data_IF_378497627286
#
_entry.id   IF_378497627286
#
_cell.length_a   1.000
_cell.length_b   1.000
_cell.length_c   1.000
_cell.angle_alpha   90.00
_cell.angle_beta   90.00
_cell.angle_gamma   90.00
#
_symmetry.space_group_name_H-M   'P 1'
#
loop_
_entity.id
_entity.type
_entity.pdbx_description
1 polymer ?
#
# COMPACT_ATOMS: atom_id res chain seq x y z
N UNK A 1 -41.76 -4.89 -59.91
CA UNK A 1 -41.16 -3.77 -59.59
C UNK A 1 -41.21 -3.01 -57.98
N UNK A 2 -40.21 -3.14 -57.29
CA UNK A 2 -39.24 -2.14 -57.42
C UNK A 2 -38.16 -2.45 -56.55
N UNK A 3 -36.88 -2.72 -57.01
CA UNK A 3 -35.76 -2.64 -56.45
C UNK A 3 -34.91 -2.02 -55.88
N UNK A 4 -35.27 -1.62 -54.14
CA UNK A 4 -34.91 -0.45 -53.26
C UNK A 4 -33.86 0.40 -53.56
N UNK A 5 -33.29 1.43 -53.80
CA UNK A 5 -32.36 2.04 -54.67
C UNK A 5 -30.81 2.19 -53.74
N UNK A 6 -29.83 2.24 -53.93
CA UNK A 6 -28.08 2.34 -53.50
C UNK A 6 -29.03 3.95 -52.85
N UNK A 7 -27.53 3.91 -51.94
CA UNK A 7 -27.17 5.05 -50.83
C UNK A 7 -26.51 6.14 -51.71
N UNK A 8 -26.86 7.52 -51.35
CA UNK A 8 -26.31 8.68 -52.32
C UNK A 8 -24.55 8.20 -51.35
N UNK A 9 -23.86 9.29 -52.90
CA UNK A 9 -22.66 8.91 -52.49
C UNK A 9 -22.02 10.41 -51.87
N UNK A 10 -21.31 9.40 -50.55
CA UNK A 10 -20.48 10.80 -49.40
C UNK A 10 -19.85 11.40 -50.32
N UNK A 11 -19.90 12.84 -49.47
CA UNK A 11 -18.86 13.86 -50.74
C UNK A 11 -17.52 13.39 -50.66
N UNK A 12 -16.24 13.45 -51.19
CA UNK A 12 -15.28 13.29 -51.10
C UNK A 12 -14.90 14.75 -50.40
N UNK A 13 -13.93 14.12 -49.14
CA UNK A 13 -13.15 15.56 -48.76
C UNK A 13 -12.17 16.41 -49.66
N UNK A 14 -11.90 17.57 -49.50
CA UNK A 14 -11.01 18.66 -50.28
C UNK A 14 -9.58 18.14 -50.70
N UNK A 15 -8.93 18.34 -51.57
CA UNK A 15 -7.37 17.97 -52.01
C UNK A 15 -6.27 18.38 -50.81
N UNK A 16 -5.83 17.90 -49.84
CA UNK A 16 -5.21 18.37 -48.95
C UNK A 16 -5.58 18.36 -47.48
N UNK A 17 -6.59 17.91 -47.21
CA UNK A 17 -6.99 17.53 -45.56
C UNK A 17 -6.50 15.74 -45.21
N UNK A 18 -5.38 16.30 -44.72
CA UNK A 18 -5.01 15.18 -43.65
C UNK A 18 -5.56 14.95 -42.15
N UNK A 19 -6.67 13.77 -42.11
CA UNK A 19 -6.80 14.16 -40.95
C UNK A 19 -6.03 13.71 -39.17
N UNK A 20 -4.90 13.37 -39.41
CA UNK A 20 -3.91 12.89 -38.61
C UNK A 20 -2.97 13.88 -38.01
N UNK A 21 -2.79 15.53 -38.78
CA UNK A 21 -1.92 16.71 -38.99
C UNK A 21 -2.51 16.95 -37.28
N UNK A 22 -4.00 16.62 -36.50
CA UNK A 22 -3.87 17.34 -35.19
C UNK A 22 -3.24 16.19 -33.70
N UNK A 23 -2.76 15.60 -34.12
CA UNK A 23 -2.21 14.61 -33.16
C UNK A 23 -0.33 15.07 -32.83
N UNK A 24 0.18 16.00 -33.57
CA UNK A 24 1.61 16.52 -33.31
C UNK A 24 1.78 17.51 -32.50
N UNK A 25 1.19 17.73 -31.12
CA UNK A 25 1.53 18.89 -30.03
C UNK A 25 1.39 18.20 -28.62
N UNK A 26 2.19 17.00 -28.24
CA UNK A 26 3.27 16.91 -27.05
C UNK A 26 3.93 16.85 -26.77
N UNK A 27 4.85 17.81 -26.50
CA UNK A 27 6.52 17.80 -26.40
C UNK A 27 7.05 16.54 -25.52
N UNK A 28 8.14 16.35 -26.20
CA UNK A 28 8.50 14.95 -25.79
C UNK A 28 9.11 15.00 -24.30
N UNK A 29 8.14 14.04 -23.27
CA UNK A 29 8.12 13.49 -22.53
C UNK A 29 9.16 12.04 -21.95
N UNK A 30 10.44 12.11 -22.43
CA UNK A 30 11.61 11.44 -21.77
C UNK A 30 10.69 10.69 -20.51
N UNK A 31 11.09 9.21 -20.85
CA UNK A 31 10.40 8.68 -19.51
C UNK A 31 10.73 8.84 -18.31
N UNK A 32 10.42 8.80 -17.65
CA UNK A 32 11.01 9.48 -15.88
C UNK A 32 11.76 7.92 -15.73
N UNK A 33 13.27 8.36 -15.58
CA UNK A 33 14.02 6.65 -14.84
C UNK A 33 13.78 5.91 -14.46
N UNK A 34 13.04 5.02 -14.45
CA UNK A 34 12.79 3.44 -13.04
C UNK A 34 13.32 4.17 -11.93
N UNK A 35 12.86 4.30 -10.89
CA UNK A 35 13.39 4.19 -9.69
C UNK A 35 14.64 2.99 -9.23
N UNK A 36 16.02 3.63 -8.83
CA UNK A 36 16.75 2.76 -8.66
C UNK A 36 16.41 1.51 -7.93
N UNK A 37 16.35 0.39 -8.21
CA UNK A 37 16.33 -0.69 -7.25
C UNK A 37 17.38 -1.09 -6.79
N UNK A 38 17.49 -0.46 -5.49
CA UNK A 38 18.27 -1.05 -3.76
C UNK A 38 19.32 -0.11 -4.24
N UNK A 39 18.83 0.81 -2.95
CA UNK A 39 19.60 1.26 -2.41
C UNK A 39 19.18 1.78 -0.92
N UNK A 40 19.98 1.12 0.39
CA UNK A 40 19.45 1.17 1.35
C UNK A 40 20.04 2.84 2.06
N UNK A 41 18.70 3.32 1.72
CA UNK A 41 18.72 4.99 1.84
C UNK A 41 18.30 5.38 3.01
N UNK A 42 18.91 6.02 4.25
CA UNK A 42 18.64 6.61 5.50
C UNK A 42 17.36 7.22 5.24
N UNK A 43 16.04 7.18 5.82
CA UNK A 43 14.72 8.48 5.57
C UNK A 43 15.02 9.37 6.20
N UNK A 44 15.41 10.73 5.40
CA UNK A 44 15.04 12.35 5.92
C UNK A 44 13.75 12.32 6.78
N UNK A 45 14.36 12.36 7.80
CA UNK A 45 12.65 12.89 8.71
C UNK A 45 11.86 13.73 9.14
N UNK A 46 10.81 14.09 8.28
CA UNK A 46 10.24 15.01 7.96
C UNK A 46 9.68 15.20 9.87
N UNK A 47 8.81 16.29 10.83
CA UNK A 47 8.21 16.05 12.00
C UNK A 47 7.34 15.38 12.17
N UNK A 48 6.95 14.59 12.77
CA UNK A 48 5.60 13.61 12.73
C UNK A 48 4.21 14.62 12.96
N UNK A 49 3.51 14.41 11.75
CA UNK A 49 2.47 14.91 11.49
C UNK A 49 1.22 14.27 12.82
N UNK A 50 1.18 15.18 13.42
CA UNK A 50 0.40 15.01 14.76
C UNK A 50 -1.28 14.85 14.06
N UNK A 51 -2.10 13.68 14.09
CA UNK A 51 -3.77 13.83 13.60
C UNK A 51 -4.68 14.76 14.92
N UNK A 52 -4.46 15.99 14.62
CA UNK A 52 -5.55 16.93 15.15
C UNK A 52 -6.40 17.62 14.05
N UNK A 53 -7.58 17.68 14.05
CA UNK A 53 -8.40 18.36 13.15
C UNK A 53 -7.82 19.86 13.06
N UNK A 54 -7.67 20.55 12.35
CA UNK A 54 -6.91 21.60 12.03
C UNK A 54 -7.54 23.10 12.69
N UNK A 55 -7.16 23.60 13.72
CA UNK A 55 -7.87 24.51 14.65
C UNK A 55 -8.76 25.57 13.15
N UNK A 56 -10.32 25.74 13.76
CA UNK A 56 -11.05 26.92 12.96
C UNK A 56 -10.37 28.07 12.66
N UNK A 57 -10.30 28.12 11.72
CA UNK A 57 -9.94 29.51 10.83
C UNK A 57 -8.62 29.35 9.67
N UNK A 58 -7.92 28.45 10.37
CA UNK A 58 -7.10 27.97 9.43
C UNK A 58 -7.04 27.05 8.03
N UNK A 59 -6.74 27.52 6.88
CA UNK A 59 -6.83 26.42 5.88
C UNK A 59 -7.24 25.13 5.79
N UNK A 60 -7.37 24.38 5.07
CA UNK A 60 -7.26 23.04 5.38
C UNK A 60 -5.61 22.51 4.65
N UNK A 61 -4.32 22.07 5.09
CA UNK A 61 -3.18 21.78 5.11
C UNK A 61 -3.56 21.06 4.23
N UNK A 62 -2.58 20.67 2.89
CA UNK A 62 -2.55 19.80 2.03
C UNK A 62 -2.04 18.44 2.54
N UNK A 63 -2.93 17.51 2.08
CA UNK A 63 -2.21 16.42 2.92
C UNK A 63 -0.98 15.83 2.53
N UNK A 64 0.11 15.34 3.33
CA UNK A 64 0.99 15.39 3.16
C UNK A 64 1.40 14.25 2.05
N UNK A 65 2.23 15.10 1.06
CA UNK A 65 2.17 13.78 -0.85
C UNK A 65 2.94 12.33 -0.17
N UNK A 66 2.45 11.50 -0.08
CA UNK A 66 2.94 10.05 -0.24
C UNK A 66 4.54 10.23 -0.33
N UNK A 67 5.72 10.09 0.31
CA UNK A 67 6.92 9.77 -0.12
C UNK A 67 7.23 8.42 -1.00
N UNK A 68 8.34 8.22 -1.27
CA UNK A 68 8.36 7.39 -2.11
C UNK A 68 8.13 6.11 -1.66
N UNK A 69 7.44 4.82 -1.96
CA UNK A 69 7.06 3.66 -1.47
C UNK A 69 8.31 2.94 -1.12
N UNK A 70 7.94 2.27 0.40
CA UNK A 70 9.13 1.20 0.75
C UNK A 70 9.77 0.24 -0.38
N UNK A 71 10.55 -0.14 -0.69
CA UNK A 71 10.90 -1.77 -1.22
C UNK A 71 10.61 -2.26 -0.38
N UNK A 72 10.39 -3.68 -1.04
CA UNK A 72 9.42 -4.66 -0.56
C UNK A 72 10.21 -5.71 0.27
N UNK A 73 11.80 -5.52 1.01
CA UNK A 73 12.49 -6.17 1.92
C UNK A 73 12.49 -5.41 3.03
N UNK A 74 11.88 -3.94 3.17
CA UNK A 74 11.87 -3.53 4.31
C UNK A 74 10.39 -3.96 5.45
N UNK A 75 9.50 -4.12 4.06
CA UNK A 75 8.17 -4.70 4.07
C UNK A 75 8.14 -6.40 4.49
N UNK A 76 9.00 -6.79 4.21
CA UNK A 76 8.90 -7.84 4.43
C UNK A 76 9.55 -8.52 6.04
N UNK A 77 10.13 -7.54 6.43
CA UNK A 77 11.17 -7.47 7.98
C UNK A 77 10.05 -7.12 8.86
N UNK A 78 8.85 -6.18 8.52
CA UNK A 78 8.17 -5.89 9.18
C UNK A 78 7.06 -6.61 9.59
N UNK A 79 7.21 -7.43 8.34
CA UNK A 79 6.19 -8.78 8.52
C UNK A 79 6.64 -10.12 9.37
N UNK A 80 7.37 -10.14 9.14
CA UNK A 80 8.56 -11.03 10.16
C UNK A 80 8.37 -10.44 11.67
N UNK A 81 8.75 -9.29 11.73
CA UNK A 81 8.63 -9.24 13.21
C UNK A 81 7.43 -8.98 13.69
N UNK A 82 6.32 -8.87 13.08
CA UNK A 82 4.89 -8.82 13.06
C UNK A 82 3.81 -9.71 13.77
N UNK A 83 4.89 -11.08 12.86
CA UNK A 83 4.25 -12.39 12.68
C UNK A 83 5.03 -13.19 13.65
N UNK A 84 6.19 -13.33 13.54
CA UNK A 84 7.45 -13.84 13.79
C UNK A 84 7.53 -14.38 15.24
N UNK A 85 7.43 -13.37 16.24
CA UNK A 85 7.65 -13.40 17.02
C UNK A 85 6.32 -14.28 17.87
N UNK A 86 4.62 -14.19 17.57
CA UNK A 86 3.74 -15.08 18.03
C UNK A 86 4.31 -16.51 17.32
N UNK A 87 4.91 -16.49 16.15
CA UNK A 87 5.23 -17.71 16.28
C UNK A 87 6.17 -18.88 15.70
N UNK A 88 7.14 -18.17 16.59
CA UNK A 88 7.89 -18.48 17.56
C UNK A 88 7.76 -18.80 18.71
N UNK A 89 6.50 -18.40 19.20
CA UNK A 89 6.22 -19.11 20.35
C UNK A 89 5.42 -20.11 20.62
N UNK A 90 4.29 -20.21 19.27
CA UNK A 90 4.02 -21.47 18.73
C UNK A 90 4.48 -22.80 18.51
N UNK A 91 5.71 -22.85 17.88
CA UNK A 91 6.42 -23.25 17.38
C UNK A 91 7.32 -24.05 18.96
N UNK A 92 7.73 -23.14 19.36
CA UNK A 92 8.13 -23.54 21.22
C UNK A 92 6.75 -24.46 21.83
N UNK A 93 5.43 -24.11 22.04
CA UNK A 93 4.79 -25.02 22.66
C UNK A 93 4.28 -26.09 21.62
N UNK A 94 4.40 -26.12 20.14
CA UNK A 94 4.39 -27.46 19.73
C UNK A 94 6.02 -28.28 19.99
N UNK A 95 6.62 -27.89 20.45
CA UNK A 95 7.31 -28.46 20.33
C UNK A 95 7.64 -28.95 21.82
N UNK A 96 7.06 -28.65 23.22
CA UNK A 96 6.20 -28.91 24.26
C UNK A 96 5.67 -29.99 24.09
N UNK A 97 4.53 -30.18 22.96
CA UNK A 97 3.50 -30.91 22.56
C UNK A 97 4.12 -32.16 22.40
N UNK A 98 5.22 -32.29 22.08
CA UNK A 98 6.23 -34.09 21.83
C UNK A 98 6.52 -34.39 23.03
N UNK A 99 6.40 -33.51 23.61
CA UNK A 99 7.43 -34.11 25.13
C UNK A 99 6.16 -35.00 26.24
N UNK A 100 5.03 -33.31 25.99
CA UNK A 100 3.41 -33.42 26.97
C UNK A 100 2.68 -32.70 26.18
N UNK A 101 1.57 -34.27 25.79
CA UNK A 101 0.67 -34.13 24.62
C UNK A 101 -0.34 -32.94 25.52
N UNK A 102 -0.92 -33.16 27.00
CA UNK A 102 -1.99 -32.04 27.49
C UNK A 102 -1.40 -30.99 28.19
N UNK A 103 -0.12 -30.76 28.42
CA UNK A 103 0.70 -29.33 28.68
C UNK A 103 0.73 -28.66 27.26
N UNK A 104 1.35 -29.37 26.04
CA UNK A 104 1.70 -28.59 24.71
C UNK A 104 0.47 -28.27 24.13
N UNK A 105 -1.03 -29.03 24.76
CA UNK A 105 -2.23 -28.56 23.38
C UNK A 105 -2.63 -27.00 24.88
N UNK A 106 -2.79 -27.04 26.14
CA UNK A 106 -2.81 -25.80 26.80
C UNK A 106 -1.83 -24.58 26.25
N UNK A 107 -0.89 -24.61 26.11
CA UNK A 107 0.08 -24.11 25.56
C UNK A 107 -0.42 -23.43 24.30
N UNK A 108 -0.37 -24.21 23.49
CA UNK A 108 -0.86 -24.35 22.33
C UNK A 108 -2.26 -23.35 22.22
N UNK A 109 -3.37 -22.79 22.62
CA UNK A 109 -4.45 -22.73 22.94
C UNK A 109 -3.88 -21.23 23.20
N UNK A 110 -3.18 -21.03 24.22
CA UNK A 110 -2.95 -20.26 24.98
C UNK A 110 -2.06 -19.18 24.11
N UNK A 111 -1.19 -19.72 23.29
CA UNK A 111 -0.23 -18.56 22.53
C UNK A 111 -1.41 -18.69 21.42
N UNK A 112 -2.20 -19.42 20.98
CA UNK A 112 -3.63 -18.91 19.98
C UNK A 112 -4.34 -17.91 19.96
N UNK A 113 -4.74 -17.82 21.56
CA UNK A 113 -5.41 -17.19 21.54
C UNK A 113 -4.84 -15.71 21.90
N UNK A 114 -3.49 -15.54 22.51
CA UNK A 114 -2.57 -14.54 22.54
C UNK A 114 -2.59 -13.35 20.99
N UNK A 115 -1.81 -14.98 20.03
CA UNK A 115 -1.83 -14.11 18.76
C UNK A 115 -2.94 -13.63 17.77
N UNK A 116 -4.46 -14.17 18.42
CA UNK A 116 -5.37 -13.51 18.15
C UNK A 116 -5.45 -12.32 18.42
N UNK A 117 -5.43 -11.88 19.84
CA UNK A 117 -5.43 -11.04 20.57
C UNK A 117 -4.20 -9.66 20.02
N UNK A 118 -3.37 -10.72 19.91
CA UNK A 118 -1.93 -9.68 19.28
C UNK A 118 -2.45 -9.02 17.73
N UNK A 119 -2.76 -9.98 16.60
CA UNK A 119 -3.36 -9.54 15.77
C UNK A 119 -4.41 -8.44 15.54
N UNK A 120 -5.62 -8.63 16.10
CA UNK A 120 -6.75 -7.59 16.52
C UNK A 120 -5.99 -6.24 16.47
N UNK A 121 -5.26 -6.22 17.92
CA UNK A 121 -4.54 -5.21 18.45
C UNK A 121 -3.93 -4.50 17.14
N UNK A 122 -2.38 -5.18 16.94
CA UNK A 122 -1.47 -4.76 16.09
C UNK A 122 -1.90 -4.40 14.79
N UNK A 123 -2.59 -5.39 14.01
CA UNK A 123 -3.29 -4.98 12.82
C UNK A 123 -4.31 -4.95 12.69
N UNK A 124 -5.38 -4.25 12.91
CA UNK A 124 -6.61 -3.93 12.77
C UNK A 124 -6.77 -2.60 13.56
N UNK A 125 -6.84 -2.48 14.89
CA UNK A 125 -6.85 -1.48 15.53
C UNK A 125 -5.57 -0.35 15.54
N UNK A 126 -4.35 -0.87 16.06
CA UNK A 126 -2.94 0.27 15.39
C UNK A 126 -3.13 0.48 14.07
N UNK A 127 -2.30 -0.63 13.30
CA UNK A 127 -2.21 -0.28 11.71
C UNK A 127 -3.69 0.28 10.90
N UNK A 128 -5.12 -0.04 11.14
CA UNK A 128 -6.24 0.61 10.79
C UNK A 128 -6.01 2.11 11.20
N UNK A 129 -6.10 3.06 12.31
CA UNK A 129 -6.01 3.86 12.90
C UNK A 129 -5.00 5.21 12.33
N UNK A 130 -3.85 4.20 12.12
CA UNK A 130 -2.46 5.10 12.50
C UNK A 130 -1.30 4.66 11.44
N UNK A 131 -1.71 3.59 10.45
CA UNK A 131 -1.09 2.92 9.35
C UNK A 131 0.32 2.29 9.78
N UNK A 132 0.55 2.51 11.40
CA UNK A 132 1.36 1.41 12.44
C UNK A 132 1.37 0.15 12.82
N UNK A 133 2.88 -1.17 12.54
CA UNK A 133 2.23 -1.58 13.35
C UNK A 133 3.77 -2.05 14.23
N UNK A 134 4.01 -2.72 14.88
CA UNK A 134 5.36 -3.03 15.98
C UNK A 134 6.65 -3.13 14.73
N UNK A 135 6.33 -3.81 13.80
CA UNK A 135 7.30 -4.24 12.65
C UNK A 135 7.64 -2.78 11.91
N UNK A 136 6.62 -2.35 11.37
CA UNK A 136 6.96 -1.11 10.44
C UNK A 136 7.02 0.25 11.69
N UNK A 137 6.97 0.23 12.85
CA UNK A 137 7.90 1.34 13.86
C UNK A 137 9.05 0.79 13.82
N UNK A 138 9.48 -0.43 13.76
CA UNK A 138 11.53 -0.69 13.70
C UNK A 138 11.48 -0.61 12.65
N UNK A 139 11.13 -0.48 11.60
CA UNK A 139 11.44 -0.29 10.25
C UNK A 139 10.86 1.04 10.04
N UNK A 140 10.53 2.07 10.56
CA UNK A 140 10.06 3.23 10.00
C UNK A 140 9.11 3.68 8.67
N UNK A 141 8.26 2.48 8.69
CA UNK A 141 7.46 2.56 7.82
C UNK A 141 5.62 3.02 8.64
N UNK A 142 5.51 3.04 7.18
CA UNK A 142 3.87 3.34 6.94
C UNK A 142 2.97 3.06 6.05
N UNK A 143 1.80 2.41 6.80
CA UNK A 143 0.94 1.39 5.57
C UNK A 143 -0.11 3.45 5.51
N UNK A 144 -0.14 3.71 4.60
CA UNK A 144 -0.95 4.91 3.84
C UNK A 144 -2.23 4.37 2.13
N UNK A 145 -3.34 4.69 2.18
CA UNK A 145 -3.84 4.94 1.11
C UNK A 145 -2.82 5.96 0.08
N UNK A 146 -2.79 5.46 -1.49
CA UNK A 146 -2.20 6.19 -2.16
C UNK A 146 -3.25 7.60 -2.36
N UNK A 147 -4.02 6.95 -2.77
CA UNK A 147 -4.79 8.25 -2.91
C UNK A 147 -5.12 9.76 -2.22
N UNK A 148 -5.26 8.77 -0.63
CA UNK A 148 -5.72 9.88 0.53
C UNK A 148 -4.44 10.29 1.09
N UNK A 149 -3.36 9.77 1.39
CA UNK A 149 -1.63 9.43 2.41
C UNK A 149 -2.06 9.78 3.82
N UNK A 150 -3.60 9.12 4.22
CA UNK A 150 -4.03 8.67 4.93
C UNK A 150 -4.39 7.25 5.69
N UNK A 151 -4.15 6.59 6.81
CA UNK A 151 -4.24 5.08 7.32
C UNK A 151 -5.59 4.52 6.56
N UNK A 152 -5.39 3.23 6.22
CA UNK A 152 -6.45 2.61 5.24
C UNK A 152 -7.94 2.13 6.05
N UNK A 153 -7.39 1.77 7.35
CA UNK A 153 -8.60 1.02 8.46
C UNK A 153 -9.50 2.32 8.93
#
# INVERSE_FOLDING_TARGET
MTSPASPPAGQQPPPGFDPYQGQQQSAAMTPPPAPPQGQFGMPQMGPPTGYGAPPPGFPPQPAPMPGPLASWGPRAVALLIDQGIPMALFILAALVSIASKPVGFILMVIVWLGWIGINIYNRWVLQGRTGQSWGKKVMKLRLIGEATGQPIG
#
